data_IF_322554620003
#
_entry.id   IF_322554620003
#
_cell.length_a   1.000
_cell.length_b   1.000
_cell.length_c   1.000
_cell.angle_alpha   90.00
_cell.angle_beta   90.00
_cell.angle_gamma   90.00
#
_symmetry.space_group_name_H-M   'P 1'
#
loop_
_entity.id
_entity.type
_entity.pdbx_description
1 polymer ?
#
# COMPACT_ATOMS: atom_id res chain seq x y z
N UNK A 1 -4.32 0.29 -13.02
CA UNK A 1 -3.37 -0.54 -12.88
C UNK A 1 -3.00 -1.43 -13.96
N UNK A 2 -1.94 -1.13 -14.99
CA UNK A 2 -1.93 -1.61 -15.88
C UNK A 2 -0.72 -2.77 -16.10
N UNK A 3 0.10 -3.02 -15.34
CA UNK A 3 0.65 -4.50 -14.96
C UNK A 3 0.47 -5.40 -14.50
N UNK A 4 -0.88 -5.26 -13.46
CA UNK A 4 -1.67 -6.49 -13.07
C UNK A 4 -2.83 -6.75 -14.49
N UNK A 5 -3.12 -6.07 -14.89
CA UNK A 5 -4.23 -5.64 -16.27
C UNK A 5 -3.40 -6.97 -16.95
N UNK A 6 -2.16 -6.80 -17.61
CA UNK A 6 -1.24 -7.19 -19.17
C UNK A 6 -0.91 -9.08 -18.05
N UNK A 7 -0.81 -8.91 -16.65
CA UNK A 7 -0.84 -10.64 -16.20
C UNK A 7 -1.59 -11.29 -16.46
N UNK A 8 -3.01 -10.69 -16.15
CA UNK A 8 -4.06 -11.04 -16.34
C UNK A 8 -4.37 -11.79 -17.59
N UNK A 9 -4.35 -10.97 -18.27
CA UNK A 9 -4.42 -11.20 -19.78
C UNK A 9 -3.98 -12.27 -20.39
N UNK A 10 -2.12 -11.98 -19.92
CA UNK A 10 -1.61 -12.96 -20.34
C UNK A 10 -1.83 -14.25 -19.85
N UNK A 11 -2.34 -14.46 -18.78
CA UNK A 11 -2.44 -15.77 -18.16
C UNK A 11 -3.90 -16.35 -18.25
N UNK A 12 -4.77 -15.52 -18.64
CA UNK A 12 -5.62 -15.44 -19.58
C UNK A 12 -5.41 -16.76 -20.74
N UNK A 13 -4.67 -15.87 -21.61
CA UNK A 13 -4.36 -16.18 -22.83
C UNK A 13 -3.27 -17.88 -22.92
N UNK A 14 -2.39 -17.91 -21.82
CA UNK A 14 -1.86 -18.85 -21.14
C UNK A 14 -1.98 -19.51 -20.36
N UNK A 15 -3.20 -20.69 -20.24
CA UNK A 15 -3.46 -21.65 -19.44
C UNK A 15 -2.72 -22.30 -18.86
N UNK A 16 -1.73 -22.80 -19.63
CA UNK A 16 -0.55 -23.70 -19.35
C UNK A 16 0.86 -23.17 -18.70
N UNK A 17 1.21 -22.22 -18.72
CA UNK A 17 2.22 -21.32 -18.62
C UNK A 17 1.57 -19.76 -17.32
N UNK A 18 1.18 -19.80 -16.61
CA UNK A 18 0.71 -18.72 -15.66
C UNK A 18 2.01 -18.11 -14.98
N UNK A 19 2.15 -17.14 -15.78
CA UNK A 19 2.74 -15.73 -14.96
C UNK A 19 2.77 -15.68 -13.41
N UNK A 20 3.42 -15.87 -12.89
CA UNK A 20 3.50 -15.82 -10.97
C UNK A 20 3.00 -14.16 -10.97
N UNK A 21 2.01 -13.89 -10.11
CA UNK A 21 1.78 -12.40 -9.52
C UNK A 21 3.30 -11.84 -9.07
N UNK A 22 3.52 -11.04 -9.15
CA UNK A 22 4.47 -9.98 -8.42
C UNK A 22 4.13 -10.22 -7.04
N UNK A 23 5.00 -10.24 -6.26
CA UNK A 23 5.60 -10.04 -4.61
C UNK A 23 5.33 -8.76 -4.26
N UNK A 24 5.28 -8.28 -3.22
CA UNK A 24 5.77 -6.94 -3.14
C UNK A 24 6.76 -6.42 -2.92
N UNK A 25 7.54 -7.22 -3.59
CA UNK A 25 9.25 -6.85 -3.58
C UNK A 25 9.37 -6.66 -4.71
N UNK A 26 9.50 -7.41 -5.69
CA UNK A 26 8.82 -7.16 -6.89
C UNK A 26 7.98 -5.75 -7.73
N UNK A 27 7.08 -5.81 -6.56
CA UNK A 27 6.37 -4.37 -6.81
C UNK A 27 7.20 -3.13 -6.65
N UNK A 28 8.22 -3.00 -5.72
CA UNK A 28 8.61 -1.81 -5.23
C UNK A 28 9.59 -1.94 -5.93
N UNK A 29 10.65 -2.86 -6.33
CA UNK A 29 11.91 -2.91 -7.80
C UNK A 29 11.03 -2.20 -8.67
N UNK A 30 10.14 -2.43 -9.18
CA UNK A 30 9.58 -2.23 -10.36
C UNK A 30 9.43 -0.18 -10.10
N UNK A 31 8.57 -0.14 -8.80
CA UNK A 31 7.89 1.48 -8.67
C UNK A 31 9.27 2.22 -8.46
N UNK A 32 10.27 1.41 -7.87
CA UNK A 32 11.80 2.11 -8.07
C UNK A 32 12.14 2.64 -9.28
N UNK A 33 12.23 1.78 -10.34
CA UNK A 33 13.09 1.44 -11.75
C UNK A 33 12.45 2.85 -12.81
N UNK A 34 10.33 2.28 -12.20
CA UNK A 34 9.90 3.43 -13.52
C UNK A 34 9.61 4.64 -12.83
N UNK A 35 9.08 4.62 -11.68
CA UNK A 35 8.42 6.04 -10.74
C UNK A 35 9.43 6.73 -10.17
N UNK A 36 10.38 6.60 -9.49
CA UNK A 36 11.65 7.27 -8.84
C UNK A 36 11.74 8.17 -9.48
N UNK A 37 12.55 7.91 -10.87
CA UNK A 37 13.42 8.51 -11.58
C UNK A 37 12.38 9.96 -12.50
N UNK A 38 11.31 9.97 -12.58
CA UNK A 38 10.49 10.71 -13.38
C UNK A 38 9.77 11.38 -12.23
N UNK A 39 9.70 11.12 -10.91
CA UNK A 39 9.67 11.85 -9.80
C UNK A 39 10.33 12.18 -8.79
N UNK A 40 10.85 13.52 -8.90
CA UNK A 40 11.44 13.78 -7.64
C UNK A 40 11.19 14.16 -6.18
N UNK A 41 9.42 14.46 -5.77
CA UNK A 41 8.57 14.21 -4.66
C UNK A 41 8.85 13.47 -3.66
N UNK A 42 8.83 12.03 -4.62
CA UNK A 42 9.14 10.66 -3.83
C UNK A 42 10.52 10.42 -3.16
N UNK A 43 11.34 11.22 -3.42
CA UNK A 43 12.72 11.31 -2.50
C UNK A 43 12.22 12.14 -1.01
N UNK A 44 11.00 13.13 -0.81
CA UNK A 44 10.28 13.84 0.28
C UNK A 44 9.35 12.54 1.10
N UNK A 45 9.41 12.19 0.33
CA UNK A 45 8.05 11.22 1.18
C UNK A 45 8.61 10.07 1.93
N UNK A 46 8.41 9.57 3.10
CA UNK A 46 8.75 8.77 3.61
C UNK A 46 8.77 6.99 2.63
N UNK A 47 10.04 6.66 3.13
CA UNK A 47 9.85 4.64 2.54
C UNK A 47 8.96 3.80 2.91
N UNK A 48 8.36 4.26 3.97
CA UNK A 48 7.13 3.33 4.45
C UNK A 48 6.13 3.16 4.06
N UNK A 49 5.26 4.37 3.52
CA UNK A 49 4.00 4.64 3.15
C UNK A 49 3.89 4.05 1.46
N UNK A 50 4.96 4.18 0.76
CA UNK A 50 4.84 3.70 -0.72
C UNK A 50 4.92 1.39 -0.51
N UNK A 51 5.77 1.07 0.33
CA UNK A 51 6.42 -0.28 0.87
C UNK A 51 4.75 -0.47 1.35
N UNK A 52 4.48 -0.32 2.43
CA UNK A 52 2.91 -0.94 2.76
C UNK A 52 1.85 -0.45 2.01
N UNK A 53 1.94 -0.04 0.90
CA UNK A 53 1.05 0.11 0.26
C UNK A 53 0.96 -0.77 -1.16
N UNK A 54 2.29 -0.83 -1.40
CA UNK A 54 2.71 -2.04 -2.51
C UNK A 54 2.01 -3.51 -1.87
N UNK A 55 2.67 -3.67 -0.29
CA UNK A 55 2.11 -5.17 0.74
C UNK A 55 0.60 -5.11 0.95
N UNK A 56 -0.17 -4.11 0.96
CA UNK A 56 -1.52 -4.11 1.06
C UNK A 56 -2.27 -4.40 -0.21
N UNK A 57 -1.44 -4.16 -1.35
CA UNK A 57 -1.88 -5.06 -2.59
C UNK A 57 -1.26 -5.68 -3.26
N UNK A 58 -1.01 -6.61 -2.87
CA UNK A 58 0.01 -7.62 -3.11
C UNK A 58 -1.11 -8.72 -2.18
N UNK A 59 -1.37 -8.32 -1.04
CA UNK A 59 -2.10 -9.24 -0.27
C UNK A 59 -3.69 -9.19 -0.68
N UNK A 60 -4.49 -8.07 -1.08
CA UNK A 60 -5.40 -8.25 -1.98
C UNK A 60 -5.58 -8.93 -2.88
N UNK A 61 -4.61 -8.78 -4.01
CA UNK A 61 -4.27 -9.51 -5.11
C UNK A 61 -4.32 -11.23 -4.30
N UNK A 62 -3.67 -11.66 -3.48
CA UNK A 62 -3.51 -12.80 -2.92
C UNK A 62 -4.97 -13.46 -2.51
N UNK A 63 -6.01 -12.71 -1.28
CA UNK A 63 -7.47 -12.75 -1.36
C UNK A 63 -8.53 -12.87 -2.62
N UNK A 64 -8.28 -11.92 -3.46
CA UNK A 64 -8.96 -12.15 -4.59
C UNK A 64 -8.57 -13.53 -5.46
N UNK A 65 -7.89 -13.80 -5.68
CA UNK A 65 -7.39 -15.40 -6.00
C UNK A 65 -7.65 -16.46 -5.30
N UNK A 66 -7.83 -16.28 -4.15
CA UNK A 66 -8.34 -17.59 -3.37
C UNK A 66 -9.77 -17.25 -3.08
N UNK A 67 -10.51 -16.08 -4.11
CA UNK A 67 -11.95 -15.98 -3.96
C UNK A 67 -12.41 -15.56 -2.53
N UNK A 68 -11.46 -14.67 -2.19
CA UNK A 68 -12.22 -14.25 -0.31
C UNK A 68 -12.21 -13.24 -0.88
N UNK A 69 -12.13 -12.57 -1.41
CA UNK A 69 -12.57 -10.84 -1.92
C UNK A 69 -12.41 -10.77 -3.10
N UNK A 70 -13.07 -9.47 -3.79
CA UNK A 70 -13.17 -9.07 -4.71
C UNK A 70 -12.19 -8.96 -5.73
N UNK A 71 -12.01 -8.20 -7.16
CA UNK A 71 -10.30 -7.62 -7.47
C UNK A 71 -10.20 -6.06 -6.27
N UNK A 72 -8.97 -5.73 -6.49
CA UNK A 72 -8.39 -4.80 -5.62
C UNK A 72 -9.39 -3.68 -5.88
N UNK A 73 -9.28 -2.73 -5.43
CA UNK A 73 -10.19 -0.48 -5.75
C UNK A 73 -8.81 -0.10 -4.90
N UNK A 74 -8.31 1.22 -5.71
CA UNK A 74 -7.86 2.11 -4.51
C UNK A 74 -9.51 2.69 -4.18
N UNK A 75 -8.59 2.84 -2.34
CA UNK A 75 -9.16 3.58 -1.52
C UNK A 75 -9.98 4.77 -2.02
N UNK A 76 -10.70 5.21 -1.29
CA UNK A 76 -11.68 6.28 -1.98
C UNK A 76 -11.43 7.20 -0.63
N UNK A 77 -10.51 8.75 -0.59
CA UNK A 77 -10.64 9.43 0.31
C UNK A 77 -11.95 9.91 1.21
N UNK A 78 -11.61 9.94 2.42
CA UNK A 78 -12.98 9.90 3.76
C UNK A 78 -13.51 8.53 4.04
N UNK A 79 -13.36 7.40 3.40
CA UNK A 79 -13.52 6.10 3.39
C UNK A 79 -12.92 5.27 3.89
N UNK A 80 -13.19 4.87 4.93
CA UNK A 80 -11.84 4.05 6.27
C UNK A 80 -10.73 4.28 5.50
N UNK A 81 -10.37 5.43 5.92
CA UNK A 81 -8.55 6.12 5.71
C UNK A 81 -8.09 5.58 7.47
N UNK A 82 -7.17 4.88 6.16
CA UNK A 82 -5.78 4.51 7.70
C UNK A 82 -4.85 4.82 7.16
N UNK A 83 -3.62 5.31 8.34
CA UNK A 83 -2.06 5.54 7.79
C UNK A 83 -1.17 4.32 9.08
N UNK A 84 -0.50 4.23 8.11
CA UNK A 84 0.65 3.00 8.65
C UNK A 84 1.84 3.44 8.70
N UNK A 85 2.50 3.35 10.02
CA UNK A 85 4.07 3.90 10.29
C UNK A 85 4.68 3.00 11.60
N UNK A 86 5.82 2.57 10.31
CA UNK A 86 6.69 1.85 11.55
C UNK A 86 7.43 2.62 12.54
N UNK A 87 7.30 3.71 13.14
CA UNK A 87 7.75 4.04 14.33
C UNK A 87 6.95 4.07 15.43
N UNK A 88 7.25 4.01 16.43
CA UNK A 88 6.00 4.10 17.95
C UNK A 88 5.72 5.52 18.12
N UNK A 89 4.16 5.06 18.31
CA UNK A 89 3.51 6.52 18.67
C UNK A 89 3.20 6.02 19.80
N UNK A 90 3.35 7.01 20.56
CA UNK A 90 2.82 7.78 21.96
C UNK A 90 1.65 7.99 21.67
N UNK A 91 0.40 7.52 22.23
CA UNK A 91 -0.75 8.15 22.25
C UNK A 91 -1.28 8.31 23.76
N UNK A 92 -1.63 9.70 23.58
CA UNK A 92 -2.46 10.27 24.72
C UNK A 92 -4.20 10.36 24.78
N UNK A 93 -4.62 10.86 25.57
CA UNK A 93 -6.34 10.25 25.47
C UNK A 93 -6.99 11.48 24.74
N UNK A 94 -6.51 12.49 23.80
CA UNK A 94 -6.78 13.39 22.69
C UNK A 94 -5.14 13.91 22.24
N UNK A 95 -4.46 13.26 22.22
CA UNK A 95 -2.85 13.40 21.48
C UNK A 95 -2.41 12.52 21.05
N UNK A 96 -2.06 12.57 19.97
CA UNK A 96 -0.96 11.67 18.97
C UNK A 96 0.67 12.25 19.25
N UNK A 97 1.89 11.34 19.60
CA UNK A 97 3.24 12.02 19.19
C UNK A 97 3.44 11.44 18.04
N UNK A 98 3.62 11.95 16.85
CA UNK A 98 4.21 11.50 15.57
C UNK A 98 6.07 11.73 15.90
N UNK A 99 6.53 10.86 14.62
CA UNK A 99 8.20 11.13 14.86
C UNK A 99 7.97 12.41 13.77
N UNK A 100 9.29 12.70 14.53
CA UNK A 100 9.48 14.10 14.13
C UNK A 100 8.96 15.52 13.89
N UNK A 101 7.54 15.12 13.96
CA UNK A 101 6.17 16.49 14.01
C UNK A 101 6.11 16.64 15.48
N UNK A 102 6.06 15.33 16.74
CA UNK A 102 6.00 15.69 18.21
C UNK A 102 4.55 15.16 18.26
N UNK A 103 3.68 16.12 19.54
CA UNK A 103 2.30 15.97 19.75
C UNK A 103 1.41 16.79 19.19
N UNK A 104 0.38 16.55 18.50
CA UNK A 104 -0.91 16.71 17.54
C UNK A 104 -1.89 16.49 18.11
N UNK A 105 -2.74 17.74 18.74
CA UNK A 105 -4.09 17.14 19.20
C UNK A 105 -5.18 16.72 18.32
N UNK A 106 -5.64 15.84 18.57
CA UNK A 106 -6.95 15.04 17.83
C UNK A 106 -8.30 15.51 17.97
N UNK A 107 -9.23 15.46 17.72
CA UNK A 107 -10.44 16.09 18.18
C UNK A 107 -11.69 15.12 18.75
N UNK A 108 -11.16 14.03 19.00
CA UNK A 108 -11.69 12.77 19.97
C UNK A 108 -10.66 12.06 20.42
N UNK A 109 -11.42 11.04 21.31
CA UNK A 109 -10.55 9.76 21.50
C UNK A 109 -10.00 9.26 20.77
N UNK A 110 -8.93 8.96 20.62
CA UNK A 110 -7.99 7.95 19.84
C UNK A 110 -7.90 6.52 20.14
N UNK A 111 -8.38 6.00 19.41
CA UNK A 111 -8.44 4.27 19.20
C UNK A 111 -7.36 3.32 18.59
N UNK A 112 -6.54 3.23 18.88
CA UNK A 112 -5.26 2.31 18.32
C UNK A 112 -6.31 0.84 17.47
N UNK A 113 -6.25 0.70 16.41
CA UNK A 113 -6.67 -0.68 15.67
C UNK A 113 -5.50 -1.54 15.00
#
# INVERSE_FOLDING_TARGET
MWLTKNILNHNASNPNNQLKFPTSIDLHKLLVAMVKPNNYWYYEVSKTAPSYALRYLSLAWKRCFSKVSGKPKFKKKGKDDNFTLDASISVDFNHIKLPRIGWIKTYGAIRLV
#
